data_IF_274848098915
#
_entry.id   IF_274848098915
#
_cell.length_a   1.000
_cell.length_b   1.000
_cell.length_c   1.000
_cell.angle_alpha   90.00
_cell.angle_beta   90.00
_cell.angle_gamma   90.00
#
_symmetry.space_group_name_H-M   'P 1'
#
loop_
_entity.id
_entity.type
_entity.pdbx_description
1 polymer ?
#
# COMPACT_ATOMS: atom_id res chain seq x y z
N UNK A 1 5.35 44.18 9.04
CA UNK A 1 6.14 42.70 9.46
C UNK A 1 6.30 41.65 10.42
N UNK A 2 6.79 42.69 11.69
CA UNK A 2 6.42 41.89 12.92
C UNK A 2 5.06 41.08 13.14
N UNK A 3 4.11 41.23 12.97
CA UNK A 3 2.90 40.72 13.02
C UNK A 3 2.54 38.88 12.34
N UNK A 4 3.20 39.18 11.09
CA UNK A 4 3.47 38.52 9.84
C UNK A 4 4.83 37.39 10.18
N UNK A 5 5.83 37.93 10.54
CA UNK A 5 6.41 37.17 11.08
C UNK A 5 6.34 36.48 12.85
N UNK A 6 5.64 37.10 13.70
CA UNK A 6 4.98 36.62 14.41
C UNK A 6 4.37 34.81 14.24
N UNK A 7 3.55 34.92 13.29
CA UNK A 7 2.50 33.89 12.81
C UNK A 7 3.44 32.90 12.14
N UNK A 8 3.95 33.34 11.59
CA UNK A 8 5.06 32.68 10.32
C UNK A 8 5.77 31.53 11.61
N UNK A 9 6.51 32.24 12.44
CA UNK A 9 7.30 31.37 13.55
C UNK A 9 6.67 30.95 14.70
N UNK A 10 5.20 31.01 14.48
CA UNK A 10 4.43 30.73 15.67
C UNK A 10 4.20 28.81 15.89
N UNK A 11 4.57 28.15 16.90
CA UNK A 11 4.59 26.62 16.80
C UNK A 11 2.89 26.12 16.38
N UNK A 12 2.05 26.90 16.16
CA UNK A 12 0.92 26.49 15.94
C UNK A 12 0.29 26.74 14.38
N UNK A 13 1.54 27.34 13.60
CA UNK A 13 1.03 28.09 12.18
C UNK A 13 2.03 26.74 11.60
N UNK A 14 3.47 26.38 12.57
CA UNK A 14 4.55 25.40 12.12
C UNK A 14 4.01 24.24 12.19
N UNK A 15 3.26 23.58 13.45
CA UNK A 15 3.03 21.90 13.63
C UNK A 15 1.34 22.44 14.00
N UNK A 16 0.98 20.98 13.15
CA UNK A 16 -0.42 20.38 13.41
C UNK A 16 -0.41 20.00 15.07
N UNK A 17 -0.36 21.11 16.04
CA UNK A 17 -0.72 21.09 17.66
C UNK A 17 -2.03 20.54 18.52
N UNK A 18 -2.35 18.98 18.79
CA UNK A 18 -3.45 18.56 18.59
C UNK A 18 -2.73 17.93 19.97
N UNK A 19 -3.16 19.04 21.26
CA UNK A 19 -2.29 18.44 22.78
C UNK A 19 -3.14 17.04 23.23
N UNK A 20 -2.34 16.15 23.43
CA UNK A 20 -2.75 15.11 24.22
C UNK A 20 -3.04 15.45 25.38
N UNK A 21 -4.08 14.41 26.11
CA UNK A 21 -4.57 14.96 27.38
C UNK A 21 -3.94 14.19 28.08
N UNK A 22 -3.53 14.58 29.40
CA UNK A 22 -2.27 14.12 30.17
C UNK A 22 -2.77 12.82 31.01
N UNK A 23 -1.80 12.07 31.25
CA UNK A 23 -1.85 10.58 30.73
C UNK A 23 -2.59 9.77 31.85
N UNK A 24 -3.31 10.34 32.58
CA UNK A 24 -4.32 9.98 33.82
C UNK A 24 -5.96 10.56 33.15
N UNK A 25 -5.75 11.52 32.67
CA UNK A 25 -7.00 12.11 31.99
C UNK A 25 -7.79 11.05 30.82
N UNK A 26 -9.05 11.35 30.98
CA UNK A 26 -10.26 10.61 30.10
C UNK A 26 -9.50 10.84 28.48
N UNK A 27 -9.87 10.57 27.39
CA UNK A 27 -10.03 11.05 25.99
C UNK A 27 -10.51 12.69 26.14
N UNK A 28 -10.13 13.37 25.40
CA UNK A 28 -10.29 14.78 24.64
C UNK A 28 -11.39 14.18 23.25
N UNK A 29 -12.40 15.08 23.37
CA UNK A 29 -12.96 15.61 21.74
C UNK A 29 -11.64 16.32 21.59
N UNK A 30 -11.41 16.38 19.76
CA UNK A 30 -11.38 17.32 19.40
C UNK A 30 -11.95 18.36 19.04
N UNK A 31 -11.50 19.66 18.81
CA UNK A 31 -12.70 20.73 19.06
C UNK A 31 -12.61 21.17 17.19
N UNK A 32 -13.87 21.52 16.85
CA UNK A 32 -14.38 21.76 15.38
C UNK A 32 -12.99 22.43 14.50
N UNK A 33 -12.28 22.77 14.63
CA UNK A 33 -10.98 23.38 14.01
C UNK A 33 -9.91 22.55 14.10
N UNK A 34 -9.64 21.49 15.22
CA UNK A 34 -8.99 20.27 15.11
C UNK A 34 -9.48 19.42 13.97
N UNK A 35 -10.60 19.08 14.36
CA UNK A 35 -11.13 18.52 13.31
C UNK A 35 -11.58 18.99 11.74
N UNK A 36 -11.36 19.63 11.13
CA UNK A 36 -11.12 20.54 9.88
C UNK A 36 -9.96 21.11 9.49
N UNK A 37 -8.92 20.94 10.59
CA UNK A 37 -7.43 20.47 10.18
C UNK A 37 -6.85 19.05 9.88
N UNK A 38 -7.68 18.05 10.55
CA UNK A 38 -7.28 16.82 10.66
C UNK A 38 -7.55 15.92 9.14
N UNK A 39 -8.85 16.61 8.88
CA UNK A 39 -9.64 16.20 7.67
C UNK A 39 -9.10 17.10 6.24
N UNK A 40 -8.57 17.88 6.15
CA UNK A 40 -8.18 18.73 5.05
C UNK A 40 -6.62 18.14 4.77
N UNK A 41 -5.74 17.94 5.75
CA UNK A 41 -4.03 17.36 5.52
C UNK A 41 -4.78 16.08 5.32
N UNK A 42 -5.53 15.20 6.15
CA UNK A 42 -5.67 13.47 5.57
C UNK A 42 -6.10 13.68 3.91
N UNK A 43 -6.82 14.49 3.39
CA UNK A 43 -7.52 14.21 2.51
C UNK A 43 -6.91 14.98 1.01
N UNK A 44 -6.38 16.24 1.42
CA UNK A 44 -5.79 17.51 0.85
C UNK A 44 -4.43 17.50 0.94
N UNK A 45 -4.04 17.42 1.90
CA UNK A 45 -2.60 17.39 2.18
C UNK A 45 -2.32 19.22 2.63
N UNK A 46 -3.40 19.82 2.50
CA UNK A 46 -3.52 21.06 2.71
C UNK A 46 -3.89 21.81 3.51
N UNK A 47 -4.25 22.89 3.97
CA UNK A 47 -4.59 23.74 5.03
C UNK A 47 -6.39 23.63 4.77
N UNK A 48 -7.78 23.76 5.63
CA UNK A 48 -8.95 23.72 5.65
C UNK A 48 -9.11 24.93 4.40
N UNK A 49 -10.37 24.69 3.25
CA UNK A 49 -10.83 26.01 2.53
C UNK A 49 -11.48 26.59 3.70
N UNK A 50 -12.51 27.52 2.88
CA UNK A 50 -13.39 28.58 3.73
C UNK A 50 -14.63 27.94 3.95
N UNK A 51 -14.98 27.00 3.42
CA UNK A 51 -16.23 26.06 3.87
C UNK A 51 -16.21 25.10 5.21
N UNK A 52 -14.69 24.44 5.18
CA UNK A 52 -14.41 23.91 6.48
C UNK A 52 -14.27 24.69 7.87
N UNK A 53 -13.66 25.87 7.33
CA UNK A 53 -13.75 26.83 8.82
C UNK A 53 -14.80 27.62 9.40
N UNK A 54 -15.40 27.52 8.23
CA UNK A 54 -17.19 28.12 8.43
C UNK A 54 -17.62 27.29 9.25
N UNK A 55 -17.98 25.83 8.69
CA UNK A 55 -18.48 24.98 9.38
C UNK A 55 -18.14 24.07 11.27
N UNK A 56 -16.66 24.79 10.83
CA UNK A 56 -15.84 24.64 12.26
C UNK A 56 -16.16 25.58 13.03
N UNK A 57 -16.11 26.88 12.78
CA UNK A 57 -16.75 27.87 13.47
C UNK A 57 -18.36 28.01 14.07
N UNK A 58 -18.83 27.58 13.23
CA UNK A 58 -20.80 27.01 13.80
C UNK A 58 -20.71 25.82 14.49
N UNK A 59 -19.05 25.04 15.01
CA UNK A 59 -19.27 23.47 15.83
C UNK A 59 -19.98 22.65 14.41
N UNK A 60 -20.54 22.43 13.48
CA UNK A 60 -21.18 21.83 12.51
C UNK A 60 -20.58 20.67 12.02
N UNK A 61 -19.14 20.88 11.85
CA UNK A 61 -18.35 19.94 11.48
C UNK A 61 -18.07 18.43 12.27
N UNK A 62 -18.96 18.88 13.81
CA UNK A 62 -18.73 17.52 14.34
C UNK A 62 -20.16 16.68 14.17
N UNK A 63 -20.93 17.16 13.56
CA UNK A 63 -22.11 16.41 12.82
C UNK A 63 -22.06 15.39 11.92
N UNK A 64 -21.89 14.14 12.30
CA UNK A 64 -21.50 12.66 11.05
C UNK A 64 -22.17 13.06 10.00
N UNK A 65 -23.35 13.62 9.56
CA UNK A 65 -23.20 13.45 8.52
C UNK A 65 -22.89 14.86 7.37
N UNK A 66 -22.70 16.23 8.18
CA UNK A 66 -21.50 17.25 7.72
C UNK A 66 -20.13 16.25 7.67
N UNK A 67 -19.67 15.72 7.99
CA UNK A 67 -18.49 15.11 8.04
C UNK A 67 -18.50 13.99 6.44
N UNK A 68 -19.65 13.28 6.37
CA UNK A 68 -20.03 13.00 5.35
C UNK A 68 -20.40 13.46 4.46
N UNK A 69 -20.68 14.22 4.06
CA UNK A 69 -21.33 15.51 2.79
C UNK A 69 -19.33 16.29 2.69
N UNK A 70 -18.95 16.32 3.26
CA UNK A 70 -17.83 17.50 3.18
C UNK A 70 -16.38 16.32 2.61
N UNK A 71 -16.71 15.01 3.60
CA UNK A 71 -15.97 13.73 2.80
C UNK A 71 -15.92 13.62 0.82
N UNK A 72 -16.99 13.54 0.56
CA UNK A 72 -17.83 13.14 -0.48
C UNK A 72 -17.26 14.74 -1.81
N UNK A 73 -17.88 15.76 -0.89
CA UNK A 73 -17.07 17.04 -1.67
C UNK A 73 -15.70 17.30 -2.07
N UNK A 74 -14.92 16.72 -0.90
CA UNK A 74 -13.69 17.00 -1.01
C UNK A 74 -12.66 15.63 -1.51
N UNK A 75 -13.43 14.75 -1.62
CA UNK A 75 -12.56 13.39 -2.36
C UNK A 75 -12.64 13.85 -4.22
N UNK A 76 -14.13 14.30 -4.67
CA UNK A 76 -14.04 15.28 -5.92
C UNK A 76 -13.23 16.34 -6.38
N UNK A 77 -13.23 16.39 -4.92
CA UNK A 77 -11.82 17.77 -5.64
C UNK A 77 -10.56 17.41 -6.05
N UNK A 78 -9.86 18.26 -6.97
CA UNK A 78 -8.96 18.04 -7.84
C UNK A 78 -7.43 17.54 -6.75
N UNK A 79 -7.75 18.65 -5.46
CA UNK A 79 -6.72 18.45 -4.10
C UNK A 79 -6.67 17.16 -3.75
N UNK A 80 -7.54 16.45 -3.65
CA UNK A 80 -7.64 14.63 -3.75
C UNK A 80 -6.82 13.90 -4.52
N UNK A 81 -5.88 14.37 -5.01
CA UNK A 81 -4.51 14.24 -5.89
C UNK A 81 -3.48 13.88 -4.65
N UNK A 82 -3.67 14.88 -3.79
CA UNK A 82 -2.65 14.74 -2.79
C UNK A 82 -2.58 13.24 -2.11
N UNK A 83 -3.82 12.62 -1.77
CA UNK A 83 -4.18 11.69 -1.26
C UNK A 83 -3.40 10.37 -1.98
N UNK A 84 -3.66 10.20 -2.91
CA UNK A 84 -3.58 9.54 -4.27
C UNK A 84 -1.84 9.27 -4.10
N UNK A 85 -1.27 10.79 -4.08
CA UNK A 85 0.20 11.05 -4.37
C UNK A 85 0.95 10.83 -2.97
N UNK A 86 0.34 10.80 -2.16
CA UNK A 86 1.07 10.72 -0.59
C UNK A 86 0.63 9.24 -0.12
N UNK A 87 -0.37 8.75 -0.10
CA UNK A 87 -0.80 7.84 1.24
C UNK A 87 -0.71 6.97 -0.01
N UNK A 88 -1.20 6.61 -1.51
CA UNK A 88 -0.27 5.30 -2.47
C UNK A 88 0.88 4.98 -2.11
N UNK A 89 1.75 6.27 -2.08
CA UNK A 89 3.39 5.85 -2.20
C UNK A 89 3.88 5.52 -1.01
N UNK A 90 3.34 5.84 0.21
CA UNK A 90 3.71 5.26 1.04
C UNK A 90 2.88 4.41 2.07
N UNK A 91 1.90 3.62 1.29
CA UNK A 91 0.99 2.30 1.57
C UNK A 91 2.51 1.51 0.47
N UNK A 92 2.64 1.26 -0.72
CA UNK A 92 2.89 0.43 -1.88
C UNK A 92 4.16 0.66 -1.78
N UNK A 93 5.11 1.89 -1.10
CA UNK A 93 6.23 2.74 -1.01
C UNK A 93 6.93 2.51 -2.15
N UNK A 94 6.04 3.16 -2.65
CA UNK A 94 6.43 3.36 -4.27
C UNK A 94 8.14 4.94 -3.95
N UNK A 95 7.84 5.27 -3.54
CA UNK A 95 9.21 6.42 -3.12
C UNK A 95 10.36 5.68 -2.89
N UNK A 96 10.48 4.43 -2.71
CA UNK A 96 11.79 3.91 -2.81
C UNK A 96 12.21 2.81 -4.31
N UNK A 97 11.21 3.12 -5.26
CA UNK A 97 11.44 3.07 -6.73
C UNK A 97 12.53 3.58 -6.92
N UNK A 98 12.59 5.27 -6.38
CA UNK A 98 13.85 6.02 -6.91
C UNK A 98 15.35 5.65 -6.66
N UNK A 99 15.21 5.10 -6.02
CA UNK A 99 16.61 4.00 -5.39
C UNK A 99 16.84 2.57 -6.09
N UNK A 100 15.96 2.08 -6.35
CA UNK A 100 16.33 0.82 -7.44
C UNK A 100 16.55 1.08 -8.87
N UNK A 101 18.12 0.25 -8.71
CA UNK A 101 19.17 0.21 -9.62
C UNK A 101 18.83 -1.36 -10.65
N UNK A 102 18.02 -1.36 -11.16
CA UNK A 102 18.18 -2.80 -12.26
C UNK A 102 19.88 -2.29 -13.15
N UNK A 103 19.89 -3.52 -13.25
CA UNK A 103 21.48 -3.98 -13.96
C UNK A 103 21.45 -3.93 -15.31
N UNK A 104 21.83 -2.48 -15.81
CA UNK A 104 21.86 -2.50 -17.53
C UNK A 104 21.86 -3.36 -18.28
N UNK A 105 23.20 -4.54 -17.68
CA UNK A 105 23.57 -5.72 -18.68
C UNK A 105 22.07 -6.32 -18.70
N UNK A 106 21.41 -6.71 -17.74
CA UNK A 106 20.02 -7.88 -17.49
C UNK A 106 19.18 -6.92 -18.27
N UNK A 107 19.22 -5.80 -17.53
CA UNK A 107 17.76 -4.83 -18.26
C UNK A 107 18.21 -3.48 -18.84
N UNK A 108 18.89 -3.80 -20.11
CA UNK A 108 19.10 -2.63 -21.23
C UNK A 108 17.76 -1.74 -21.54
N UNK A 109 16.32 -2.47 -21.39
CA UNK A 109 15.73 -1.06 -21.64
C UNK A 109 15.06 0.10 -20.66
N UNK A 110 15.34 -0.45 -19.21
CA UNK A 110 14.93 0.16 -17.90
C UNK A 110 15.77 1.53 -17.69
N UNK A 111 15.19 2.36 -18.11
CA UNK A 111 16.02 4.13 -17.62
C UNK A 111 15.12 4.72 -16.61
N UNK A 112 15.36 6.35 -16.33
CA UNK A 112 14.29 7.03 -15.50
C UNK A 112 13.18 6.89 -15.77
N UNK A 113 12.73 7.33 -17.32
CA UNK A 113 11.69 7.43 -17.97
C UNK A 113 10.88 6.50 -17.81
N UNK A 114 11.21 5.31 -17.81
CA UNK A 114 9.99 4.02 -17.82
C UNK A 114 9.67 3.82 -16.00
N UNK A 115 10.29 4.36 -15.34
CA UNK A 115 10.39 4.13 -13.99
C UNK A 115 9.45 5.27 -13.78
N UNK A 116 9.64 6.43 -13.71
CA UNK A 116 8.54 7.69 -13.92
C UNK A 116 7.19 6.97 -14.49
N UNK A 117 7.13 6.02 -15.59
CA UNK A 117 5.72 5.69 -16.39
C UNK A 117 5.20 4.93 -15.24
N UNK A 118 6.20 3.55 -14.52
CA UNK A 118 5.68 2.57 -14.02
C UNK A 118 5.32 3.50 -12.55
N UNK A 119 5.63 4.43 -12.13
CA UNK A 119 4.96 5.26 -10.93
C UNK A 119 3.93 5.51 -11.44
N UNK A 120 3.59 6.38 -12.02
CA UNK A 120 2.41 7.26 -12.66
C UNK A 120 1.12 5.93 -13.07
N UNK A 121 1.53 5.36 -13.52
CA UNK A 121 0.51 4.29 -13.82
C UNK A 121 -0.57 3.70 -12.60
N UNK A 122 0.53 3.52 -11.26
CA UNK A 122 -0.22 3.04 -9.84
C UNK A 122 -0.61 4.06 -9.26
N UNK A 123 -0.20 5.95 -9.39
CA UNK A 123 -1.05 6.76 -8.90
C UNK A 123 -2.46 6.89 -9.75
N UNK A 124 -2.19 6.76 -10.83
CA UNK A 124 -3.76 7.03 -11.69
C UNK A 124 -4.28 6.16 -11.66
N UNK A 125 -3.80 4.42 -11.21
CA UNK A 125 -5.41 3.59 -10.45
C UNK A 125 -5.80 3.83 -9.17
N UNK A 126 -4.57 4.61 -8.56
CA UNK A 126 -4.89 5.05 -7.13
C UNK A 126 -6.24 6.19 -7.24
N UNK A 127 -5.89 7.26 -8.17
CA UNK A 127 -6.59 8.48 -8.41
C UNK A 127 -8.14 7.89 -8.85
N UNK A 128 -8.07 7.21 -10.07
CA UNK A 128 -9.88 6.63 -10.36
C UNK A 128 -10.30 5.62 -9.01
N UNK A 129 -9.52 4.96 -8.58
CA UNK A 129 -10.37 4.26 -7.30
C UNK A 129 -10.91 5.00 -6.59
N UNK A 130 -10.32 6.19 -6.31
CA UNK A 130 -10.65 7.41 -5.14
C UNK A 130 -11.92 7.90 -5.92
N UNK A 131 -11.55 9.08 -7.04
CA UNK A 131 -12.37 10.11 -7.51
C UNK A 131 -13.76 9.44 -8.17
N UNK A 132 -13.33 8.16 -8.50
CA UNK A 132 -15.06 7.88 -9.13
C UNK A 132 -15.74 6.64 -8.22
N UNK A 133 -15.27 6.66 -7.18
CA UNK A 133 -15.83 5.78 -5.83
C UNK A 133 -15.98 4.42 -6.04
N UNK A 134 -14.74 3.99 -6.70
CA UNK A 134 -14.70 2.73 -7.20
C UNK A 134 -14.70 1.56 -5.78
N UNK A 135 -14.98 -0.01 -5.81
CA UNK A 135 -14.50 -0.26 -5.01
C UNK A 135 -12.91 -0.73 -4.70
N UNK A 136 -12.69 -1.00 -2.98
CA UNK A 136 -10.87 -0.69 -3.19
C UNK A 136 -10.70 -2.30 -3.62
N UNK A 137 -11.47 -3.49 -3.56
CA UNK A 137 -10.90 -4.56 -3.88
C UNK A 137 -10.49 -4.21 -5.69
N UNK A 138 -10.86 -3.47 -6.10
CA UNK A 138 -10.32 -3.13 -7.57
C UNK A 138 -8.62 -2.90 -7.71
N UNK A 139 -7.71 -2.79 -6.25
CA UNK A 139 -6.60 -2.49 -6.13
C UNK A 139 -6.02 -3.90 -6.46
N UNK A 140 -6.50 -4.85 -6.08
CA UNK A 140 -6.71 -6.55 -6.66
C UNK A 140 -6.79 -7.07 -8.14
N UNK A 141 -7.77 -6.29 -8.54
CA UNK A 141 -8.74 -6.99 -9.50
C UNK A 141 -9.14 -6.27 -10.65
N UNK A 142 -8.11 -4.75 -10.74
CA UNK A 142 -8.60 -4.08 -11.99
C UNK A 142 -8.23 -4.61 -13.18
N UNK A 143 -9.63 -4.97 -14.16
CA UNK A 143 -8.97 -5.21 -15.90
C UNK A 143 -8.46 -4.11 -16.57
N UNK A 144 -8.64 -3.29 -16.38
CA UNK A 144 -7.57 -1.70 -16.78
C UNK A 144 -6.60 -1.59 -16.13
N UNK A 145 -5.30 -0.45 -16.67
CA UNK A 145 -4.64 0.38 -16.22
C UNK A 145 -4.22 1.67 -17.35
N UNK A 146 -3.16 2.62 -16.68
CA UNK A 146 -3.17 3.46 -17.32
C UNK A 146 -1.89 3.39 -17.50
N UNK A 147 -1.64 3.60 -19.08
CA UNK A 147 -0.38 3.18 -19.82
C UNK A 147 0.05 4.26 -21.17
N UNK A 148 1.05 5.14 -20.99
CA UNK A 148 1.55 5.53 -22.02
C UNK A 148 2.58 5.10 -23.30
N UNK A 149 2.92 5.60 -24.13
CA UNK A 149 3.06 4.78 -25.56
C UNK A 149 4.40 3.73 -24.62
N UNK A 150 5.36 4.15 -23.58
CA UNK A 150 6.79 3.65 -23.08
C UNK A 150 5.87 2.45 -22.45
N UNK A 151 5.34 2.58 -21.03
CA UNK A 151 5.11 1.49 -20.58
C UNK A 151 4.04 0.81 -21.53
N UNK A 152 3.18 1.18 -22.69
CA UNK A 152 2.65 0.22 -23.41
C UNK A 152 3.61 -0.54 -24.18
N UNK A 153 4.79 -0.64 -24.49
CA UNK A 153 5.76 -1.22 -25.72
C UNK A 153 6.16 -1.51 -24.21
N UNK A 154 6.44 -1.61 -22.65
CA UNK A 154 7.17 -2.32 -22.01
C UNK A 154 6.00 -3.40 -21.36
N UNK A 155 5.01 -3.30 -21.39
CA UNK A 155 3.87 -4.17 -21.52
C UNK A 155 3.34 -5.37 -22.27
N UNK A 156 3.46 -4.99 -23.79
CA UNK A 156 3.56 -5.62 -25.20
C UNK A 156 1.86 -4.97 -25.38
N UNK A 157 1.35 -4.02 -25.03
CA UNK A 157 0.31 -3.33 -24.86
C UNK A 157 0.11 -2.82 -26.19
N UNK A 158 -0.30 -2.87 -27.46
CA UNK A 158 -0.55 -2.02 -28.83
C UNK A 158 -1.74 -1.32 -28.79
N UNK A 159 -1.68 -0.12 -29.83
CA UNK A 159 -2.47 1.19 -29.87
C UNK A 159 -2.06 1.96 -28.67
N UNK A 160 -1.15 2.33 -27.94
CA UNK A 160 -1.34 3.64 -27.06
C UNK A 160 0.17 4.44 -27.96
N UNK A 161 0.04 5.54 -28.47
CA UNK A 161 1.19 6.42 -28.68
C UNK A 161 1.42 7.61 -28.50
N UNK A 162 2.30 8.50 -27.69
CA UNK A 162 2.59 9.59 -27.27
C UNK A 162 2.81 10.05 -25.69
N UNK A 163 2.94 10.42 -24.92
CA UNK A 163 3.50 10.43 -23.62
C UNK A 163 2.39 10.97 -22.43
N UNK A 164 1.15 10.74 -22.97
CA UNK A 164 -0.14 11.41 -22.32
C UNK A 164 -0.30 9.52 -22.35
N UNK A 165 -1.10 9.78 -20.49
CA UNK A 165 -1.64 8.33 -19.84
C UNK A 165 -3.35 8.32 -20.29
N UNK A 166 -3.07 6.81 -21.08
CA UNK A 166 -4.89 6.08 -21.78
C UNK A 166 -4.97 4.84 -20.71
N UNK A 167 -6.55 5.22 -20.37
CA UNK A 167 -6.90 4.18 -20.00
C UNK A 167 -7.23 2.90 -20.84
N UNK A 168 -6.55 1.72 -20.67
CA UNK A 168 -6.86 0.53 -21.70
C UNK A 168 -7.31 -0.51 -20.92
N UNK A 169 -7.75 -1.37 -21.41
CA UNK A 169 -8.04 -2.89 -21.17
C UNK A 169 -6.80 -3.62 -21.09
N UNK A 170 -6.88 -4.76 -19.81
CA UNK A 170 -6.09 -5.56 -19.26
C UNK A 170 -6.23 -6.75 -19.89
N UNK A 171 -7.81 -7.16 -20.08
CA UNK A 171 -8.51 -8.01 -20.74
C UNK A 171 -7.00 -8.70 -22.08
N UNK A 172 -7.39 -10.10 -21.69
CA UNK A 172 -6.06 -11.13 -22.99
C UNK A 172 -5.15 -10.89 -22.14
N UNK A 173 -4.77 -10.13 -21.51
CA UNK A 173 -3.28 -9.77 -20.73
C UNK A 173 -2.63 -10.83 -19.13
N UNK A 174 -1.89 -10.91 -19.16
CA UNK A 174 -1.84 -11.62 -17.58
C UNK A 174 -1.76 -10.56 -16.39
N UNK A 175 -2.26 -9.44 -16.45
CA UNK A 175 -2.03 -8.19 -15.55
C UNK A 175 -3.51 -8.23 -15.22
N UNK A 176 -3.40 -7.89 -13.72
CA UNK A 176 -4.43 -7.47 -13.38
C UNK A 176 -4.41 -6.94 -11.62
N UNK A 177 -4.46 -5.72 -11.26
CA UNK A 177 -4.67 -4.96 -10.55
C UNK A 177 -3.20 -4.15 -9.92
N UNK A 178 -2.64 -3.59 -8.89
CA UNK A 178 -1.55 -3.11 -8.30
C UNK A 178 -0.35 -4.34 -8.18
N UNK A 179 -0.57 -5.61 -7.77
CA UNK A 179 0.16 -6.51 -7.95
C UNK A 179 1.04 -7.23 -9.12
N UNK A 180 0.30 -6.23 -10.10
CA UNK A 180 1.18 -6.90 -11.99
C UNK A 180 1.80 -5.43 -12.04
N UNK A 181 1.64 -4.47 -11.48
CA UNK A 181 2.16 -3.54 -12.09
C UNK A 181 3.67 -3.31 -12.03
N UNK A 182 4.21 -3.09 -12.95
CA UNK A 182 5.92 -3.08 -13.18
C UNK A 182 6.43 -1.86 -12.01
N UNK A 183 5.93 -1.08 -11.32
CA UNK A 183 6.14 -0.38 -9.96
C UNK A 183 6.55 -1.45 -8.88
N UNK A 184 5.47 -2.04 -8.77
CA UNK A 184 5.92 -3.00 -7.55
C UNK A 184 6.50 -4.67 -7.67
N UNK A 185 6.27 -4.77 -8.65
CA UNK A 185 7.04 -6.07 -9.53
C UNK A 185 9.29 -5.82 -9.47
N UNK A 186 9.18 -4.28 -9.84
CA UNK A 186 11.09 -3.71 -9.27
C UNK A 186 11.33 -3.25 -8.43
N UNK A 187 10.12 -2.57 -7.82
CA UNK A 187 10.50 -2.71 -6.26
C UNK A 187 10.89 -3.67 -5.29
N UNK A 188 10.47 -4.64 -5.43
CA UNK A 188 9.84 -6.04 -5.07
C UNK A 188 11.29 -6.98 -5.70
N UNK A 189 12.07 -6.59 -6.10
CA UNK A 189 13.51 -7.22 -7.14
C UNK A 189 15.23 -6.76 -6.57
N UNK A 190 15.39 -7.52 -7.18
CA UNK A 190 17.11 -7.52 -7.01
C UNK A 190 17.84 -6.54 -8.12
N UNK A 191 18.74 -6.22 -8.07
CA UNK A 191 19.49 -5.72 -9.45
C UNK A 191 19.12 -6.42 -10.53
N UNK A 192 19.76 -7.62 -10.52
CA UNK A 192 19.87 -8.32 -11.64
C UNK A 192 19.09 -9.43 -11.80
N UNK A 193 17.52 -9.66 -10.84
CA UNK A 193 16.83 -11.15 -11.38
C UNK A 193 15.52 -10.53 -10.02
N UNK A 194 14.49 -11.41 -10.01
CA UNK A 194 13.23 -11.25 -9.12
C UNK A 194 13.66 -11.74 -7.88
N UNK A 195 13.03 -11.65 -7.28
CA UNK A 195 13.24 -12.33 -5.32
C UNK A 195 11.82 -12.36 -4.70
N UNK A 196 11.43 -13.36 -5.17
CA UNK A 196 10.32 -14.28 -4.41
C UNK A 196 10.27 -13.93 -2.98
N UNK A 197 11.05 -13.52 -1.71
CA UNK A 197 11.15 -13.43 -0.45
C UNK A 197 10.94 -12.08 -0.40
N UNK A 198 11.46 -11.65 -1.08
CA UNK A 198 10.86 -9.51 -0.94
C UNK A 198 9.95 -9.35 -1.49
N UNK A 199 9.50 -9.73 -2.20
CA UNK A 199 7.99 -10.19 -2.68
C UNK A 199 6.94 -10.24 -2.12
N UNK A 200 6.88 -11.74 -1.55
CA UNK A 200 5.71 -12.32 -0.47
C UNK A 200 5.90 -11.45 0.54
N UNK A 201 6.92 -11.01 1.22
CA UNK A 201 7.12 -10.27 2.73
C UNK A 201 6.44 -8.64 2.24
N UNK A 202 6.45 -8.10 1.22
CA UNK A 202 6.39 -7.05 0.74
C UNK A 202 4.43 -7.42 0.76
N UNK A 203 4.26 -8.13 -0.06
CA UNK A 203 2.68 -8.86 -0.42
C UNK A 203 2.54 -9.05 1.11
N UNK A 204 2.75 -9.99 2.20
CA UNK A 204 2.60 -10.14 3.69
C UNK A 204 1.68 -8.52 4.55
N UNK A 205 3.37 -7.56 4.08
CA UNK A 205 3.49 -6.60 5.06
C UNK A 205 2.15 -5.15 4.64
N UNK A 206 2.12 -5.31 3.42
CA UNK A 206 1.44 -4.23 2.52
C UNK A 206 -0.33 -4.42 2.02
N UNK A 207 -0.07 -6.13 1.66
CA UNK A 207 -1.86 -6.33 1.24
C UNK A 207 -2.34 -6.80 2.57
N UNK A 208 -1.82 -7.70 3.28
CA UNK A 208 -2.03 -8.56 3.96
C UNK A 208 -2.25 -8.32 5.37
N UNK A 209 -1.82 -7.09 5.41
CA UNK A 209 -1.19 -6.90 7.45
C UNK A 209 -0.72 -7.86 8.28
N UNK A 210 0.16 -8.91 7.60
CA UNK A 210 1.06 -9.82 8.03
C UNK A 210 2.15 -9.49 8.31
N UNK A 211 3.31 -9.57 9.39
CA UNK A 211 4.38 -9.54 9.91
C UNK A 211 4.87 -10.65 9.66
N UNK A 212 5.70 -10.84 8.49
CA UNK A 212 6.57 -11.82 8.77
C UNK A 212 7.51 -12.09 9.55
N UNK A 213 8.34 -13.80 9.94
CA UNK A 213 8.95 -13.17 10.90
C UNK A 213 10.30 -13.06 10.72
N UNK A 214 11.40 -12.17 11.95
CA UNK A 214 12.64 -11.84 11.26
C UNK A 214 13.26 -12.68 10.67
N UNK A 215 14.51 -12.21 9.53
CA UNK A 215 15.17 -13.30 9.41
C UNK A 215 16.08 -13.75 10.15
N UNK A 216 16.19 -14.98 10.39
CA UNK A 216 17.46 -15.45 11.50
C UNK A 216 18.87 -14.52 10.79
N UNK A 217 19.74 -14.38 12.23
CA UNK A 217 21.13 -13.31 11.95
C UNK A 217 22.11 -14.29 11.49
N UNK A 218 23.45 -13.39 10.84
CA UNK A 218 24.25 -14.33 9.83
C UNK A 218 23.79 -15.20 8.73
N UNK A 219 22.15 -15.41 8.50
CA UNK A 219 22.40 -16.13 6.84
C UNK A 219 22.81 -15.15 5.84
N UNK A 220 23.50 -15.46 4.93
CA UNK A 220 23.72 -14.83 3.91
C UNK A 220 23.26 -14.87 2.71
N UNK A 221 23.28 -13.72 2.02
CA UNK A 221 22.10 -13.82 0.41
C UNK A 221 22.38 -14.97 0.20
N UNK A 222 21.53 -15.16 -0.91
CA UNK A 222 21.65 -16.43 -1.97
C UNK A 222 22.92 -16.27 -2.66
N UNK A 223 23.00 -15.61 -3.54
CA UNK A 223 24.33 -15.54 -3.94
C UNK A 223 25.78 -15.74 -3.19
N UNK A 224 25.68 -15.17 -1.87
CA UNK A 224 26.97 -15.50 -0.91
C UNK A 224 27.01 -16.89 -0.52
N UNK A 225 25.88 -17.72 -1.01
CA UNK A 225 25.82 -19.01 0.05
C UNK A 225 26.37 -20.33 -0.20
N UNK A 226 27.82 -19.65 -1.28
CA UNK A 226 28.82 -20.68 -1.64
C UNK A 226 28.31 -22.04 -2.32
N UNK A 227 27.37 -22.40 -2.66
CA UNK A 227 26.90 -23.02 -3.72
C UNK A 227 26.87 -23.01 -5.38
N UNK A 228 27.64 -23.47 -6.21
CA UNK A 228 27.15 -23.80 -7.93
C UNK A 228 25.90 -23.31 -8.29
N UNK A 229 25.45 -21.91 -8.47
CA UNK A 229 24.08 -22.17 -8.71
C UNK A 229 24.17 -21.62 -10.23
N UNK A 230 25.32 -21.62 -11.25
CA UNK A 230 25.00 -21.46 -12.43
C UNK A 230 24.43 -22.46 -13.27
N UNK A 231 23.60 -21.97 -14.05
CA UNK A 231 22.64 -22.58 -15.11
C UNK A 231 21.16 -23.14 -14.55
N UNK A 232 21.17 -22.52 -13.06
CA UNK A 232 19.91 -23.04 -12.27
C UNK A 232 18.69 -21.82 -12.49
N UNK A 233 17.58 -22.24 -12.61
CA UNK A 233 16.68 -21.45 -12.42
C UNK A 233 16.51 -20.58 -11.43
N UNK A 234 15.67 -19.44 -10.87
CA UNK A 234 15.22 -19.05 -9.46
C UNK A 234 14.63 -19.95 -8.94
N UNK A 235 13.71 -20.96 -9.30
CA UNK A 235 13.07 -21.86 -8.85
C UNK A 235 13.77 -23.10 -7.94
N UNK A 236 14.92 -23.68 -9.09
CA UNK A 236 15.53 -24.29 -8.63
C UNK A 236 16.67 -24.16 -7.02
N UNK A 237 17.22 -22.21 -7.29
CA UNK A 237 17.69 -21.96 -6.54
C UNK A 237 17.35 -21.95 -5.00
N UNK A 238 15.65 -21.20 -4.90
CA UNK A 238 15.01 -21.70 -3.94
C UNK A 238 15.01 -22.68 -3.37
N UNK A 239 15.04 -23.72 -3.71
CA UNK A 239 14.68 -25.07 -3.63
C UNK A 239 16.22 -25.66 -2.78
N UNK A 240 16.47 -25.12 -3.40
CA UNK A 240 18.32 -25.81 -2.69
C UNK A 240 18.32 -24.36 -1.47
N UNK A 241 17.94 -23.50 -1.13
CA UNK A 241 18.43 -22.99 -0.45
C UNK A 241 17.29 -23.46 0.89
N UNK A 242 15.80 -23.76 0.32
CA UNK A 242 15.02 -24.25 1.45
C UNK A 242 15.41 -25.64 1.87
N UNK A 243 16.60 -25.82 1.26
CA UNK A 243 16.90 -27.28 2.01
C UNK A 243 17.56 -27.51 3.27
N UNK A 244 17.71 -26.43 4.22
CA UNK A 244 17.98 -26.11 5.12
C UNK A 244 16.88 -25.87 5.96
N UNK A 245 16.60 -26.52 7.29
CA UNK A 245 15.52 -26.82 7.82
C UNK A 245 15.27 -25.35 8.66
N UNK A 246 16.26 -24.83 8.64
CA UNK A 246 16.21 -23.25 9.27
C UNK A 246 15.58 -21.95 8.72
N UNK A 247 15.67 -22.04 7.15
CA UNK A 247 15.13 -21.22 6.10
C UNK A 247 13.94 -21.93 6.18
N UNK A 248 13.70 -22.90 5.92
CA UNK A 248 11.94 -23.40 5.38
C UNK A 248 11.31 -23.12 6.11
N UNK A 249 10.95 -23.05 7.45
CA UNK A 249 10.10 -22.10 8.10
C UNK A 249 9.60 -20.64 7.72
N UNK A 250 10.65 -19.97 7.89
CA UNK A 250 9.72 -18.55 7.37
C UNK A 250 9.31 -18.87 5.29
N UNK A 251 9.96 -19.33 4.64
CA UNK A 251 10.25 -19.57 3.74
C UNK A 251 8.59 -20.14 2.76
N UNK A 252 8.47 -21.13 3.42
CA UNK A 252 6.82 -21.91 3.42
C UNK A 252 5.68 -20.82 3.12
N UNK A 253 6.35 -19.55 4.02
CA UNK A 253 5.20 -18.42 4.00
C UNK A 253 5.54 -17.48 3.06
N UNK A 254 6.66 -16.93 2.50
CA UNK A 254 7.36 -15.74 2.15
C UNK A 254 7.26 -16.59 0.34
N UNK A 255 7.74 -17.51 0.24
CA UNK A 255 8.43 -17.72 -1.03
C UNK A 255 7.10 -18.29 -1.97
N UNK A 256 5.75 -18.74 -1.64
CA UNK A 256 4.37 -19.19 -2.46
C UNK A 256 4.25 -18.08 -2.95
N UNK A 257 4.11 -16.88 -2.02
CA UNK A 257 3.31 -15.94 -2.72
C UNK A 257 4.27 -14.66 -3.73
N UNK A 258 5.76 -14.83 -3.58
CA UNK A 258 6.46 -14.14 -4.51
C UNK A 258 6.42 -14.86 -6.05
N UNK A 259 6.91 -16.53 -5.64
CA UNK A 259 7.16 -17.19 -6.32
C UNK A 259 5.54 -17.31 -7.60
N UNK A 260 4.39 -16.66 -7.18
CA UNK A 260 3.54 -16.68 -8.01
C UNK A 260 3.48 -15.59 -8.95
N UNK A 261 4.34 -14.72 -9.00
CA UNK A 261 4.45 -13.61 -9.69
C UNK A 261 5.97 -13.62 -10.73
N UNK A 262 6.17 -15.27 -10.50
CA UNK A 262 7.63 -14.92 -11.47
C UNK A 262 7.75 -15.11 -13.15
N UNK A 263 6.64 -15.11 -13.70
CA UNK A 263 6.40 -14.69 -15.22
C UNK A 263 6.52 -13.35 -15.46
N UNK A 264 6.95 -12.52 -14.36
CA UNK A 264 7.37 -11.45 -14.07
C UNK A 264 8.83 -11.13 -13.83
N UNK A 265 9.56 -10.57 -14.99
CA UNK A 265 11.16 -10.27 -14.47
C UNK A 265 10.99 -8.97 -14.00
N UNK A 266 12.42 -9.08 -13.29
CA UNK A 266 12.88 -7.97 -11.95
C UNK A 266 12.29 -6.72 -12.75
N UNK A 267 11.97 -6.28 -13.94
CA UNK A 267 11.35 -5.17 -14.29
C UNK A 267 10.27 -4.75 -14.68
N UNK A 268 9.31 -6.29 -14.32
CA UNK A 268 7.75 -6.35 -14.65
C UNK A 268 6.97 -6.69 -15.72
N UNK A 269 8.23 -7.37 -16.96
CA UNK A 269 8.06 -7.82 -18.14
C UNK A 269 7.51 -9.21 -18.15
N UNK A 270 6.48 -9.55 -18.97
CA UNK A 270 6.45 -11.08 -19.01
C UNK A 270 7.07 -11.97 -19.48
N UNK A 271 7.77 -12.82 -19.02
CA UNK A 271 9.04 -13.96 -19.51
C UNK A 271 8.35 -15.33 -19.27
N UNK A 272 8.50 -16.30 -20.43
CA UNK A 272 8.19 -17.39 -20.49
C UNK A 272 9.24 -18.78 -19.80
N UNK A 273 10.90 -17.97 -19.72
CA UNK A 273 11.64 -18.75 -19.35
C UNK A 273 12.40 -18.17 -18.75
N UNK A 274 13.44 -19.07 -17.81
CA UNK A 274 14.41 -18.80 -16.81
C UNK A 274 15.42 -19.53 -16.56
N UNK A 275 17.02 -18.85 -16.91
CA UNK A 275 18.11 -19.54 -16.96
C UNK A 275 17.52 -20.50 -18.02
N UNK A 276 17.40 -20.66 -19.71
CA UNK A 276 16.81 -21.47 -20.40
C UNK A 276 15.63 -22.85 -20.72
N UNK A 277 15.15 -22.50 -19.13
CA UNK A 277 14.07 -23.47 -18.90
C UNK A 277 12.39 -22.86 -18.66
N UNK A 278 11.58 -23.21 -18.95
CA UNK A 278 10.29 -23.18 -18.45
C UNK A 278 10.01 -22.16 -17.21
N UNK A 279 9.58 -20.98 -17.14
CA UNK A 279 9.30 -20.65 -15.88
C UNK A 279 8.19 -21.38 -14.60
N UNK A 280 8.15 -22.13 -14.00
CA UNK A 280 7.84 -21.96 -12.86
C UNK A 280 7.04 -21.46 -12.08
N UNK A 281 5.73 -20.71 -12.00
CA UNK A 281 5.51 -20.07 -11.38
C UNK A 281 4.22 -20.32 -9.93
N UNK A 282 4.22 -21.73 -10.03
CA UNK A 282 3.22 -22.52 -9.31
C UNK A 282 3.60 -22.58 -7.70
N UNK A 283 2.64 -22.92 -6.79
CA UNK A 283 2.65 -22.27 -5.49
C UNK A 283 1.73 -23.25 -4.73
N UNK A 284 2.04 -23.70 -3.37
CA UNK A 284 1.16 -23.82 -2.14
C UNK A 284 0.98 -22.95 -1.39
N UNK A 285 0.12 -22.12 -0.71
CA UNK A 285 0.31 -21.24 0.30
C UNK A 285 -0.33 -21.63 1.91
N UNK A 286 -0.11 -20.96 2.58
CA UNK A 286 0.16 -21.53 3.96
C UNK A 286 -1.42 -21.72 4.06
N UNK A 287 -2.24 -23.14 4.42
CA UNK A 287 -3.23 -23.44 4.40
C UNK A 287 -3.87 -23.97 3.27
N UNK A 288 -2.93 -24.76 2.20
CA UNK A 288 -3.68 -25.67 1.53
C UNK A 288 -4.14 -24.85 -0.23
N UNK A 289 -4.23 -24.08 -0.35
CA UNK A 289 -4.26 -23.54 -1.61
C UNK A 289 -3.44 -23.63 -2.56
N UNK A 290 -3.81 -23.66 -3.87
CA UNK A 290 -2.94 -24.21 -4.85
C UNK A 290 -2.87 -22.95 -6.24
N UNK A 291 -1.65 -22.98 -6.99
CA UNK A 291 -2.01 -21.71 -7.84
C UNK A 291 -0.60 -22.44 -8.68
N UNK A 292 -1.00 -21.96 -9.84
CA UNK A 292 -0.20 -22.67 -11.34
C UNK A 292 0.35 -20.73 -12.13
N UNK A 293 0.70 -19.97 -11.49
CA UNK A 293 0.78 -18.54 -11.56
C UNK A 293 -0.07 -17.10 -11.21
N UNK A 294 0.41 -16.10 -11.84
CA UNK A 294 -0.25 -15.18 -11.17
C UNK A 294 -1.76 -15.06 -11.38
N UNK A 295 -2.42 -15.06 -12.24
CA UNK A 295 -4.20 -14.83 -11.97
C UNK A 295 -4.87 -16.11 -11.17
N UNK A 296 -4.07 -17.11 -11.10
CA UNK A 296 -4.99 -18.15 -10.07
C UNK A 296 -4.36 -17.78 -8.43
N UNK A 297 -3.42 -17.33 -8.60
CA UNK A 297 -3.09 -16.73 -7.08
C UNK A 297 -3.63 -15.10 -6.42
N UNK A 298 -3.77 -14.42 -8.06
CA UNK A 298 -4.44 -13.05 -7.38
C UNK A 298 -6.19 -13.70 -7.33
N UNK A 299 -6.68 -14.57 -7.74
CA UNK A 299 -7.81 -15.47 -7.14
C UNK A 299 -8.16 -15.57 -6.46
N UNK A 300 -6.96 -16.52 -5.45
CA UNK A 300 -6.68 -16.75 -4.08
C UNK A 300 -7.16 -15.75 -3.46
N UNK A 301 -6.33 -14.28 -3.52
CA UNK A 301 -5.99 -13.03 -3.17
C UNK A 301 -7.43 -12.68 -2.91
N UNK A 302 -8.18 -12.56 -4.19
CA UNK A 302 -9.66 -12.03 -4.04
C UNK A 302 -10.19 -12.83 -2.91
N UNK A 303 -10.29 -14.41 -2.58
CA UNK A 303 -11.05 -14.91 -3.03
C UNK A 303 -10.75 -14.57 -0.85
N UNK A 304 -9.93 -14.59 -0.49
CA UNK A 304 -9.64 -13.95 0.82
C UNK A 304 -9.42 -12.53 0.96
N UNK A 305 -9.91 -11.58 0.37
CA UNK A 305 -9.90 -9.92 0.36
C UNK A 305 -10.40 -9.50 1.61
N UNK A 306 -10.73 -10.38 2.94
CA UNK A 306 -11.27 -9.56 4.01
C UNK A 306 -9.97 -9.03 4.53
N UNK A 307 -8.88 -9.81 4.45
CA UNK A 307 -7.45 -9.80 4.78
C UNK A 307 -7.28 -8.71 4.02
N UNK A 308 -7.27 -8.06 3.07
CA UNK A 308 -7.15 -7.05 2.27
C UNK A 308 -7.37 -5.88 2.66
N UNK A 309 -8.82 -5.83 2.44
CA UNK A 309 -9.92 -4.88 3.14
C UNK A 309 -9.18 -4.40 4.48
N UNK A 310 -9.01 -5.28 5.29
CA UNK A 310 -8.76 -5.00 6.96
C UNK A 310 -7.17 -4.34 6.74
N UNK A 311 -6.00 -4.79 5.77
CA UNK A 311 -5.03 -4.21 5.98
C UNK A 311 -5.05 -3.09 5.33
N UNK A 312 -5.77 -2.59 4.36
CA UNK A 312 -6.33 -1.28 3.53
C UNK A 312 -6.58 0.09 4.77
N UNK A 313 -7.74 -0.66 5.03
CA UNK A 313 -8.10 0.21 6.61
C UNK A 313 -7.38 0.38 7.67
N UNK A 314 -6.64 -0.12 7.92
CA UNK A 314 -5.49 -0.31 8.81
C UNK A 314 -4.40 0.72 8.51
N UNK A 315 -3.93 0.41 7.14
CA UNK A 315 -2.84 1.79 6.11
C UNK A 315 -3.42 2.94 6.64
N UNK A 316 -4.68 3.03 6.40
CA UNK A 316 -5.53 4.24 5.48
C UNK A 316 -5.49 4.95 7.12
N UNK A 317 -6.06 4.55 8.58
CA UNK A 317 -5.98 4.58 9.20
C UNK A 317 -4.95 5.28 10.31
N UNK A 318 -3.79 4.59 9.90
CA UNK A 318 -2.26 5.13 10.24
C UNK A 318 -1.98 6.76 9.80
N UNK A 319 -2.33 6.38 8.66
CA UNK A 319 -2.04 7.77 7.50
C UNK A 319 -3.30 8.48 8.00
N UNK A 320 -4.19 8.90 8.07
CA UNK A 320 -5.29 9.74 8.56
C UNK A 320 -4.94 10.29 9.68
N UNK A 321 -4.21 9.18 11.37
CA UNK A 321 -4.05 9.71 12.32
C UNK A 321 -2.72 10.38 12.76
N UNK A 322 -1.76 10.41 11.85
CA UNK A 322 -0.18 10.37 11.61
C UNK A 322 0.00 9.57 12.69
N UNK A 323 -0.12 8.65 12.92
CA UNK A 323 0.58 7.65 14.17
C UNK A 323 0.38 5.97 13.79
N UNK A 324 1.00 5.30 14.44
CA UNK A 324 0.36 4.24 14.76
C UNK A 324 -0.48 3.41 15.09
N UNK A 325 -1.35 2.40 14.74
CA UNK A 325 -2.16 1.76 15.48
C UNK A 325 -2.01 1.53 17.14
N UNK A 326 -3.25 1.81 17.61
CA UNK A 326 -2.96 1.19 19.40
C UNK A 326 -4.01 0.04 19.77
N UNK A 327 -3.46 -0.60 20.80
CA UNK A 327 -4.93 -1.65 20.68
C UNK A 327 -6.27 -1.48 21.15
N UNK A 328 -6.77 -0.30 21.01
CA UNK A 328 -8.01 0.63 21.23
C UNK A 328 -8.41 1.63 19.97
N UNK A 329 -7.42 1.42 18.60
CA UNK A 329 -7.92 1.42 17.75
C UNK A 329 -8.66 0.45 16.97
N UNK A 330 -8.68 -0.64 17.66
CA UNK A 330 -8.80 -1.90 16.91
C UNK A 330 -10.56 -1.75 16.78
N UNK A 331 -11.48 -1.09 17.51
CA UNK A 331 -12.99 -1.17 17.40
C UNK A 331 -13.02 -0.30 16.23
N UNK A 332 -12.45 1.00 15.78
CA UNK A 332 -12.59 1.56 14.28
C UNK A 332 -12.38 1.04 12.88
N UNK A 333 -11.40 -0.46 13.54
CA UNK A 333 -11.00 -1.20 11.98
C UNK A 333 -12.34 -2.13 11.97
N UNK A 334 -12.75 -2.63 13.00
CA UNK A 334 -14.20 -3.54 13.03
C UNK A 334 -15.17 -2.77 11.94
N UNK A 335 -15.44 -1.02 13.05
CA UNK A 335 -16.59 -0.52 12.39
C UNK A 335 -16.49 -0.70 10.65
N UNK A 336 -15.15 0.22 10.51
CA UNK A 336 -14.55 0.41 9.50
C UNK A 336 -14.78 -0.86 8.17
N UNK A 337 -14.26 -2.29 8.43
CA UNK A 337 -14.92 -3.20 7.85
C UNK A 337 -16.23 -3.51 7.56
N UNK A 338 -17.07 -3.42 8.72
CA UNK A 338 -18.58 -3.51 8.62
C UNK A 338 -19.32 -2.41 7.68
N UNK A 339 -18.59 -1.10 7.58
CA UNK A 339 -19.08 0.03 6.70
C UNK A 339 -18.83 -0.13 5.39
N UNK A 340 -17.21 -1.17 5.22
CA UNK A 340 -17.02 -1.21 3.47
C UNK A 340 -18.17 -2.52 3.11
N UNK A 341 -18.21 -3.50 4.21
CA UNK A 341 -18.76 -4.23 3.54
C UNK A 341 -20.53 -4.06 3.00
N UNK A 342 -20.88 -3.22 4.18
CA UNK A 342 -22.08 -2.68 3.82
C UNK A 342 -22.88 -2.09 2.72
N UNK A 343 -21.41 -0.64 2.11
CA UNK A 343 -22.07 0.07 0.93
C UNK A 343 -20.82 -0.60 0.22
N UNK A 344 -20.72 -1.52 -0.29
CA UNK A 344 -20.17 -2.53 -1.43
C UNK A 344 -18.75 -2.27 -1.83
N UNK A 345 -17.89 -2.06 -0.61
CA UNK A 345 -16.27 -1.79 -0.42
C UNK A 345 -15.75 -0.46 -1.03
N UNK A 346 -16.84 0.54 -1.30
CA UNK A 346 -16.20 1.72 -1.91
C UNK A 346 -15.56 2.57 -1.25
N UNK A 347 -14.49 3.79 -1.89
CA UNK A 347 -13.38 3.95 -0.90
C UNK A 347 -13.98 4.90 -0.04
N UNK A 348 -14.87 5.61 -0.50
CA UNK A 348 -15.23 6.84 0.40
C UNK A 348 -16.11 6.27 1.36
N UNK A 349 -16.81 5.28 1.36
CA UNK A 349 -17.29 4.45 2.39
C UNK A 349 -16.02 4.14 3.97
N UNK A 350 -14.86 3.44 3.55
CA UNK A 350 -14.07 3.69 3.96
C UNK A 350 -13.42 5.22 5.05
N UNK A 351 -13.43 6.20 4.42
CA UNK A 351 -12.91 7.17 4.57
C UNK A 351 -13.75 7.85 5.49
N UNK A 352 -15.74 7.78 5.06
CA UNK A 352 -16.78 8.31 5.71
C UNK A 352 -16.47 7.34 7.16
N UNK A 353 -16.34 6.06 7.24
CA UNK A 353 -16.22 5.14 8.33
C UNK A 353 -15.13 5.91 9.74
N UNK A 354 -13.64 6.06 8.77
CA UNK A 354 -12.54 6.66 9.73
C UNK A 354 -13.07 8.01 10.41
N UNK A 355 -13.35 8.87 9.13
CA UNK A 355 -13.73 9.91 10.11
C UNK A 355 -14.63 10.26 10.95
N UNK A 356 -15.72 9.45 10.99
CA UNK A 356 -16.44 9.70 12.08
C UNK A 356 -16.43 8.71 13.41
N UNK A 357 -15.20 7.96 13.50
CA UNK A 357 -14.90 7.05 14.10
C UNK A 357 -14.48 8.09 14.77
N UNK A 358 -14.15 7.55 16.41
CA UNK A 358 -13.46 8.09 17.63
C UNK A 358 -12.46 8.01 17.74
N UNK A 359 -11.65 7.27 17.04
CA UNK A 359 -10.07 7.35 16.95
C UNK A 359 -9.66 8.54 16.14
N UNK A 360 -10.80 9.02 14.88
CA UNK A 360 -10.59 10.34 14.01
C UNK A 360 -10.96 11.64 15.15
N UNK A 361 -12.15 11.53 15.94
CA UNK A 361 -12.66 12.33 16.62
C UNK A 361 -12.10 13.07 18.29
N UNK A 362 -11.21 12.18 18.07
CA UNK A 362 -10.73 12.17 20.05
C UNK A 362 -9.23 12.11 19.48
N UNK A 363 -8.29 12.54 20.93
CA UNK A 363 -6.65 12.04 21.32
C UNK A 363 -7.18 11.42 22.82
N UNK A 364 -7.02 10.24 22.85
CA UNK A 364 -6.62 9.42 24.24
C UNK A 364 -5.54 10.15 25.05
N UNK A 365 -5.94 9.84 26.27
CA UNK A 365 -5.00 9.76 27.27
C UNK A 365 -3.72 8.91 27.36
N UNK A 366 -2.43 9.12 27.19
CA UNK A 366 -1.45 8.62 27.28
C UNK A 366 -1.39 7.05 28.78
N UNK A 367 -1.85 6.34 27.78
CA UNK A 367 -2.58 4.73 28.71
C UNK A 367 -1.31 4.52 28.75
N UNK A 368 0.06 4.43 29.45
CA UNK A 368 1.18 3.65 29.77
C UNK A 368 0.77 2.49 29.98
N UNK A 369 1.18 1.07 29.10
CA UNK A 369 1.30 -0.15 29.15
C UNK A 369 1.77 -0.52 30.96
N UNK A 370 1.12 -0.85 31.68
CA UNK A 370 1.50 -1.40 32.82
C UNK A 370 2.42 -2.70 32.22
N UNK A 371 3.74 -3.05 32.08
CA UNK A 371 4.30 -4.04 31.85
C UNK A 371 3.86 -5.42 32.81
N UNK A 372 3.22 -6.11 32.09
CA UNK A 372 2.92 -7.38 33.00
C UNK A 372 4.36 -7.75 33.75
N UNK A 373 4.15 -7.81 34.72
CA UNK A 373 5.10 -8.24 35.87
C UNK A 373 5.25 -9.62 35.43
N UNK A 374 6.49 -10.18 35.12
CA UNK A 374 6.92 -11.12 34.76
C UNK A 374 6.79 -12.22 35.77
N UNK A 375 5.46 -13.21 35.86
CA UNK A 375 5.81 -14.44 36.22
C UNK A 375 6.66 -15.40 36.37
N UNK A 376 8.10 -14.93 37.08
CA UNK A 376 9.10 -15.83 37.42
C UNK A 376 8.69 -16.90 37.66
N UNK A 377 9.10 -18.27 37.36
CA UNK A 377 9.13 -19.65 37.59
C UNK A 377 10.25 -20.46 36.42
#
# INVERSE_FOLDING_TARGET
YVALQAVLVSPDFLFRVEADPPADAKDRALSPFEVASRLSYFLWSSMPDEELLQLAEAGRILEPEVLRQQVRRMLQDPKSEALSRNFAAQWLNLRNLADVRPNPEVYPDFDNALRQSMSRETELLFSTITREDRSIEEFLTADYSFVNERLARHYGIAGVTGEEFVRVSLAGTQRAGVLTHASILTLTSNPGRTSPVKRGKWILENILAEVPPPAPAGVPPLEEAGKDVSGLSLRERMELHRKDPACAVCHRILDPLGMGFENFDGTGRWRDQDAGKAVDASGELFGGDRFSGPSELLGILKARKERFFRAFSEKMLIYSLGRGLEYYDRCAVEDALIQLKNNGYRFSALVEAIVTSDAFLRRAGRRDLVPEAGSGG
#
